data_IF_675622235048
#
_entry.id   IF_675622235048
#
_cell.length_a   1.000
_cell.length_b   1.000
_cell.length_c   1.000
_cell.angle_alpha   90.00
_cell.angle_beta   90.00
_cell.angle_gamma   90.00
#
_symmetry.space_group_name_H-M   'P 1'
#
loop_
_entity.id
_entity.type
_entity.pdbx_description
1 polymer ?
#
# COMPACT_ATOMS: atom_id res chain seq x y z
N UNK A 1 -3.26 -1.54 -10.48
CA UNK A 1 -3.09 -0.15 -9.53
C UNK A 1 -3.14 -0.96 -8.76
N UNK A 2 -2.19 -0.31 -7.29
CA UNK A 2 -2.04 -0.53 -6.43
C UNK A 2 -2.83 0.25 -5.32
N UNK A 3 -3.42 -0.53 -4.61
CA UNK A 3 -4.30 0.20 -3.50
C UNK A 3 -4.05 -0.43 -2.07
N UNK A 4 -3.85 0.59 -1.07
CA UNK A 4 -3.85 0.77 0.56
C UNK A 4 -5.05 0.37 1.01
N UNK A 5 -5.86 -0.96 1.20
CA UNK A 5 -7.26 -0.92 2.01
C UNK A 5 -7.07 -0.93 3.33
N UNK A 6 -7.60 0.01 4.15
CA UNK A 6 -7.79 -0.06 5.73
C UNK A 6 -9.23 -0.38 6.24
N UNK A 7 -9.36 -0.10 7.01
CA UNK A 7 -10.85 -0.92 8.04
C UNK A 7 -12.29 -0.58 7.29
N UNK A 8 -12.56 0.42 6.37
CA UNK A 8 -13.16 0.74 5.43
C UNK A 8 -12.89 1.18 4.66
N UNK A 9 -12.31 0.21 3.65
CA UNK A 9 -11.75 0.09 2.26
C UNK A 9 -10.92 0.63 2.03
N UNK A 10 -10.88 1.52 0.78
CA UNK A 10 -9.65 2.16 0.07
C UNK A 10 -9.31 3.66 0.74
N UNK A 11 -7.94 3.33 1.40
CA UNK A 11 -7.87 4.59 2.25
C UNK A 11 -6.87 5.52 1.09
N UNK A 12 -5.57 4.76 0.56
CA UNK A 12 -4.80 5.67 -0.12
C UNK A 12 -4.03 4.69 -1.64
N UNK A 13 -3.73 4.95 -2.59
CA UNK A 13 -2.86 4.66 -3.96
C UNK A 13 -1.50 4.38 -3.00
N UNK A 14 -0.43 3.34 -4.09
CA UNK A 14 1.05 3.45 -4.07
C UNK A 14 1.60 2.19 -5.23
N UNK A 15 2.37 2.38 -5.62
CA UNK A 15 3.12 2.26 -6.30
C UNK A 15 4.16 1.15 -5.79
N UNK A 16 4.14 -0.52 -6.78
CA UNK A 16 5.04 -1.35 -6.29
C UNK A 16 6.16 -1.02 -7.16
N UNK A 17 7.23 -0.90 -6.12
CA UNK A 17 8.54 -0.38 -6.75
C UNK A 17 9.72 -1.97 -7.06
N UNK A 18 9.09 -2.77 -6.37
CA UNK A 18 9.60 -3.98 -6.63
C UNK A 18 8.72 -5.45 -6.01
N UNK A 19 8.82 -6.58 -6.12
CA UNK A 19 8.25 -7.65 -6.48
C UNK A 19 7.33 -7.60 -4.60
N UNK A 20 8.13 -7.15 -3.87
CA UNK A 20 8.00 -7.20 -2.49
C UNK A 20 7.54 -5.79 -1.89
N UNK A 21 8.04 -4.42 -2.49
CA UNK A 21 7.85 -3.12 -1.71
C UNK A 21 7.00 -2.03 -2.54
N UNK A 22 6.36 -1.73 -1.80
CA UNK A 22 5.35 -0.43 -1.90
C UNK A 22 5.68 0.62 -1.80
N UNK A 23 5.93 1.64 -2.65
CA UNK A 23 5.77 3.25 -1.94
C UNK A 23 4.55 3.51 -1.71
N UNK A 24 4.36 4.64 -1.27
CA UNK A 24 3.06 5.34 -0.90
C UNK A 24 3.65 6.77 0.29
N UNK A 25 2.66 7.39 0.32
CA UNK A 25 2.81 8.50 1.49
C UNK A 25 2.77 8.05 2.99
N UNK A 26 3.77 8.85 3.72
CA UNK A 26 3.57 8.54 5.11
C UNK A 26 2.60 8.91 5.55
N UNK A 27 1.97 9.68 5.69
CA UNK A 27 0.36 10.27 5.75
C UNK A 27 -0.28 9.57 6.03
N UNK A 28 -0.65 8.24 5.01
CA UNK A 28 -1.68 7.02 4.19
C UNK A 28 -1.36 6.31 5.89
N UNK A 29 -0.49 5.92 5.97
CA UNK A 29 -0.07 5.05 7.06
C UNK A 29 0.53 5.53 8.43
N UNK A 30 0.38 6.56 8.41
CA UNK A 30 0.90 6.99 10.42
C UNK A 30 -0.12 6.76 11.14
N UNK A 31 0.12 5.90 12.38
CA UNK A 31 -0.38 6.26 13.63
C UNK A 31 -2.13 4.69 13.28
N UNK A 32 -1.32 3.74 12.61
CA UNK A 32 -2.48 3.01 11.94
C UNK A 32 -1.60 1.99 12.21
N UNK A 33 -2.26 0.81 13.47
CA UNK A 33 -2.01 -0.56 12.96
C UNK A 33 -1.53 -1.33 11.81
N UNK A 34 -0.33 -2.07 11.36
CA UNK A 34 -0.12 -2.90 10.24
C UNK A 34 -1.19 -3.76 9.89
N UNK A 35 -1.69 -3.97 10.91
CA UNK A 35 -2.94 -5.15 11.13
C UNK A 35 -4.22 -4.75 10.18
N UNK A 36 -4.25 -4.02 10.02
CA UNK A 36 -5.58 -3.43 10.08
C UNK A 36 -5.35 -3.13 8.25
N UNK A 37 -4.12 -2.79 8.02
CA UNK A 37 -4.31 -2.91 6.56
C UNK A 37 -4.10 -4.21 5.65
N UNK A 38 -4.23 -3.68 4.52
CA UNK A 38 -3.76 -4.38 3.67
C UNK A 38 -3.59 -3.99 1.92
N UNK A 39 -2.76 -4.59 1.18
CA UNK A 39 -2.34 -4.04 0.24
C UNK A 39 -3.12 -4.40 -1.32
N UNK A 40 -4.01 -4.36 -2.18
CA UNK A 40 -4.74 -4.84 -3.33
C UNK A 40 -3.92 -4.56 -4.15
N UNK A 41 -3.54 -5.09 -4.95
CA UNK A 41 -2.74 -4.89 -6.56
C UNK A 41 -3.84 -5.93 -7.50
N UNK A 42 -3.48 -5.30 -8.74
CA UNK A 42 -4.46 -5.53 -10.06
C UNK A 42 -5.75 -5.12 -10.03
N UNK A 43 -6.15 -4.36 -9.41
CA UNK A 43 -7.46 -3.54 -9.15
C UNK A 43 -7.25 -2.49 -10.01
N UNK A 44 -8.50 -1.91 -11.32
CA UNK A 44 -8.84 -0.75 -11.82
C UNK A 44 -9.90 -0.47 -11.57
N UNK A 45 -11.05 -1.45 -11.04
CA UNK A 45 -12.67 -0.75 -10.56
C UNK A 45 -12.60 -0.86 -9.16
N UNK A 46 -13.15 0.21 -8.57
CA UNK A 46 -13.57 -0.17 -6.58
C UNK A 46 -14.69 -0.89 -6.70
N UNK A 47 -15.87 -1.01 -7.86
CA UNK A 47 -16.92 -1.67 -7.48
C UNK A 47 -17.20 -3.20 -8.17
N UNK A 48 -16.10 -3.64 -8.58
CA UNK A 48 -15.73 -4.94 -9.06
C UNK A 48 -14.95 -5.45 -8.71
N UNK A 49 -15.24 -7.00 -8.12
CA UNK A 49 -13.64 -7.72 -8.00
C UNK A 49 -12.87 -8.58 -9.52
N UNK A 50 -12.10 -8.26 -9.61
CA UNK A 50 -11.92 -8.68 -10.78
C UNK A 50 -10.06 -10.26 -10.79
N UNK A 51 -10.42 -10.78 -11.64
CA UNK A 51 -9.65 -11.87 -11.45
C UNK A 51 -8.06 -11.87 -11.61
N UNK A 52 -7.72 -10.92 -11.98
CA UNK A 52 -6.37 -10.18 -11.73
C UNK A 52 -5.90 -9.82 -10.48
N UNK A 53 -6.97 -9.30 -9.38
CA UNK A 53 -6.74 -8.61 -7.92
C UNK A 53 -6.35 -9.47 -6.89
N UNK A 54 -4.70 -9.30 -6.15
CA UNK A 54 -4.24 -10.11 -5.18
C UNK A 54 -4.38 -8.89 -3.96
N UNK A 55 -4.30 -9.80 -3.03
CA UNK A 55 -4.45 -9.37 -1.26
C UNK A 55 -3.57 -9.85 -1.20
N UNK A 56 -2.46 -8.51 -0.71
CA UNK A 56 -1.63 -8.84 0.47
C UNK A 56 -0.98 -8.36 1.49
N UNK A 57 -0.88 -8.87 2.31
CA UNK A 57 -0.59 -8.47 4.03
C UNK A 57 0.82 -7.78 3.97
N UNK A 58 0.70 -7.04 5.49
CA UNK A 58 1.74 -6.19 5.60
C UNK A 58 2.96 -6.94 6.25
N UNK A 59 4.06 -7.02 6.08
CA UNK A 59 4.96 -6.93 7.30
C UNK A 59 5.42 -6.00 7.78
N UNK A 60 6.09 -4.92 7.14
CA UNK A 60 6.48 -3.77 8.23
C UNK A 60 5.85 -2.82 7.06
N UNK A 61 5.99 -1.27 7.96
CA UNK A 61 5.86 0.03 7.02
C UNK A 61 6.99 0.43 7.75
N UNK A 62 7.59 1.49 6.75
CA UNK A 62 8.75 2.03 7.35
C UNK A 62 8.48 3.68 6.49
N UNK A 63 8.25 4.59 7.70
CA UNK A 63 8.16 6.02 7.49
C UNK A 63 9.25 6.56 7.42
N UNK A 64 9.57 7.38 6.24
CA UNK A 64 10.79 8.36 6.27
C UNK A 64 11.05 8.92 7.74
N UNK A 65 11.98 9.05 8.01
CA UNK A 65 12.40 9.77 9.30
C UNK A 65 12.40 10.91 9.53
N UNK A 66 12.42 12.00 8.24
CA UNK A 66 12.33 13.11 8.54
C UNK A 66 10.44 13.74 8.05
N UNK A 67 9.54 12.65 8.10
CA UNK A 67 8.51 12.75 8.08
C UNK A 67 8.15 13.96 9.11
N UNK A 68 6.77 14.62 8.49
CA UNK A 68 6.37 15.99 9.41
C UNK A 68 4.89 15.99 9.51
N UNK A 69 3.99 15.48 10.27
CA UNK A 69 2.35 15.08 10.11
C UNK A 69 2.28 16.85 10.17
N UNK A 70 2.56 17.56 10.78
CA UNK A 70 1.83 18.99 10.59
C UNK A 70 2.13 19.86 9.28
N UNK A 71 3.29 19.84 8.58
CA UNK A 71 3.63 20.22 7.09
C UNK A 71 3.59 19.20 5.92
N UNK A 72 3.50 18.23 6.08
CA UNK A 72 3.76 16.96 5.40
C UNK A 72 4.84 17.17 4.52
N UNK A 73 5.58 17.53 5.05
CA UNK A 73 7.14 17.56 4.71
C UNK A 73 8.18 16.12 4.68
N UNK A 74 8.82 15.97 3.57
CA UNK A 74 8.78 13.72 3.76
C UNK A 74 7.93 13.13 3.65
N UNK A 75 6.91 12.93 2.53
CA UNK A 75 5.93 12.35 2.82
C UNK A 75 5.76 10.92 2.10
N UNK A 76 6.85 10.42 2.50
CA UNK A 76 7.14 9.24 2.04
C UNK A 76 7.05 7.71 2.95
N UNK A 77 6.48 6.88 2.29
CA UNK A 77 6.79 5.70 3.19
C UNK A 77 7.11 4.26 2.09
N UNK A 78 7.19 2.97 2.85
CA UNK A 78 7.76 2.16 1.97
C UNK A 78 7.01 1.01 3.11
N UNK A 79 5.69 0.16 2.22
CA UNK A 79 5.69 -0.80 2.60
C UNK A 79 6.25 -2.04 2.05
N UNK A 80 6.36 -2.78 2.83
CA UNK A 80 7.13 -4.49 2.79
C UNK A 80 5.85 -5.37 2.95
N UNK A 81 5.81 -6.12 1.91
CA UNK A 81 4.52 -7.08 1.52
C UNK A 81 5.28 -8.78 2.27
N UNK A 82 4.02 -9.06 2.73
CA UNK A 82 4.52 -10.68 3.71
C UNK A 82 5.01 -11.74 3.10
N UNK A 83 4.64 -11.33 1.56
CA UNK A 83 5.06 -12.83 0.16
C UNK A 83 5.32 -11.43 -0.61
N UNK A 84 6.29 -11.76 -1.27
CA UNK A 84 6.80 -11.52 -2.78
C UNK A 84 5.10 -11.59 -3.86
N UNK A 85 5.24 -10.55 -4.74
CA UNK A 85 4.22 -10.27 -5.57
C UNK A 85 4.79 -10.92 -7.17
N UNK A 86 4.13 -11.89 -7.90
CA UNK A 86 4.80 -12.22 -8.95
C UNK A 86 4.23 -10.72 -10.28
N UNK A 87 5.00 -9.86 -10.82
CA UNK A 87 4.34 -8.85 -11.98
C UNK A 87 4.14 -10.17 -12.91
N UNK A 88 2.40 -9.33 -14.00
CA UNK A 88 1.69 -9.79 -14.62
C UNK A 88 1.21 -8.56 -15.51
N UNK A 89 0.66 -8.92 -16.35
CA UNK A 89 -0.17 -8.10 -16.97
C UNK A 89 -1.13 -6.84 -16.47
N UNK A 90 -1.75 -7.20 -14.90
CA UNK A 90 -2.43 -6.73 -14.15
C UNK A 90 -1.62 -6.34 -13.17
N UNK A 91 -0.23 -6.50 -12.79
CA UNK A 91 0.34 -6.14 -11.74
C UNK A 91 1.95 -5.74 -12.04
#
# INVERSE_FOLDING_TARGET
>A
MVEILGAYGHRCGGALITSRHVLTSAHCVIDVRKDTFTVLLGSYSRNETEKGEMKEKIETICIHPAFKNDTYETDIAIITLKRPVECSETI
#
